data_IF_473885063849
#
_entry.id   IF_473885063849
#
_cell.length_a   1.000
_cell.length_b   1.000
_cell.length_c   1.000
_cell.angle_alpha   90.00
_cell.angle_beta   90.00
_cell.angle_gamma   90.00
#
_symmetry.space_group_name_H-M   'P 1'
#
loop_
_entity.id
_entity.type
_entity.pdbx_description
1 polymer ?
#
# COMPACT_ATOMS: atom_id res chain seq x y z
N UNK A 1 18.15 -26.87 -23.22
CA UNK A 1 18.77 -25.40 -22.75
C UNK A 1 18.20 -24.72 -22.28
N UNK A 2 18.27 -23.86 -21.62
CA UNK A 2 17.58 -22.80 -21.21
C UNK A 2 18.33 -21.41 -21.22
N UNK A 3 17.52 -20.20 -21.91
CA UNK A 3 18.41 -18.70 -21.73
C UNK A 3 17.92 -17.83 -20.30
N UNK A 4 18.68 -17.17 -19.93
CA UNK A 4 18.70 -16.07 -19.43
C UNK A 4 18.56 -14.91 -19.69
N UNK A 5 18.25 -14.24 -19.82
CA UNK A 5 17.55 -12.65 -20.01
C UNK A 5 17.77 -11.54 -18.85
N UNK A 6 18.77 -11.20 -19.26
CA UNK A 6 18.88 -10.14 -17.48
C UNK A 6 17.53 -8.84 -18.16
N UNK A 7 16.91 -8.57 -17.08
CA UNK A 7 15.61 -7.41 -17.06
C UNK A 7 16.47 -6.45 -16.38
N UNK A 8 16.41 -5.21 -16.59
CA UNK A 8 16.78 -4.08 -16.13
C UNK A 8 16.16 -2.79 -16.67
N UNK A 9 16.12 -2.36 -15.39
CA UNK A 9 15.90 -0.74 -15.25
C UNK A 9 17.43 0.46 -15.23
N UNK A 10 17.93 0.16 -15.54
CA UNK A 10 19.35 0.92 -15.52
C UNK A 10 20.86 -0.08 -15.56
N UNK A 11 21.85 0.12 -14.56
CA UNK A 11 23.15 -0.72 -15.03
C UNK A 11 23.38 -1.97 -14.89
N UNK A 12 22.06 -2.37 -13.45
CA UNK A 12 22.42 -3.75 -13.07
C UNK A 12 20.86 -4.47 -12.88
N UNK A 13 21.11 -5.34 -13.52
CA UNK A 13 19.66 -6.11 -13.75
C UNK A 13 18.99 -6.54 -12.14
N UNK A 14 17.84 -6.34 -12.12
CA UNK A 14 16.93 -6.98 -11.03
C UNK A 14 16.45 -8.21 -11.40
N UNK A 15 16.41 -9.08 -12.36
CA UNK A 15 16.21 -10.09 -12.29
C UNK A 15 16.44 -10.73 -14.03
N UNK A 16 16.31 -11.94 -13.85
CA UNK A 16 16.58 -12.65 -15.02
C UNK A 16 14.88 -13.52 -15.89
N UNK A 17 15.16 -13.41 -16.81
CA UNK A 17 13.80 -14.23 -17.52
C UNK A 17 14.12 -15.35 -17.98
N UNK A 18 13.88 -16.65 -17.68
CA UNK A 18 14.28 -17.26 -18.07
C UNK A 18 13.44 -18.05 -18.94
N UNK A 19 13.97 -18.55 -20.32
CA UNK A 19 13.09 -18.81 -21.25
C UNK A 19 13.82 -20.40 -21.81
N UNK A 20 13.03 -21.28 -22.19
CA UNK A 20 13.89 -22.56 -23.04
C UNK A 20 14.10 -22.03 -24.51
N UNK A 21 15.15 -22.68 -25.18
CA UNK A 21 16.34 -22.42 -25.70
C UNK A 21 15.90 -22.40 -27.10
N UNK A 22 14.36 -23.44 -26.97
CA UNK A 22 13.70 -24.02 -28.50
C UNK A 22 12.73 -22.96 -28.30
N UNK A 23 12.02 -22.15 -27.51
CA UNK A 23 11.02 -21.42 -27.49
C UNK A 23 11.64 -19.76 -27.97
N UNK A 24 12.48 -19.51 -27.68
CA UNK A 24 13.82 -18.29 -27.65
C UNK A 24 13.84 -18.56 -29.01
N UNK A 25 14.20 -19.43 -29.62
CA UNK A 25 14.57 -19.53 -31.58
C UNK A 25 13.04 -19.18 -32.33
N UNK A 26 12.16 -19.27 -31.82
CA UNK A 26 11.03 -19.39 -32.42
C UNK A 26 10.50 -18.03 -32.42
N UNK A 27 10.92 -16.74 -31.16
CA UNK A 27 10.39 -15.69 -30.93
C UNK A 27 10.76 -14.68 -32.19
N UNK A 28 9.90 -13.68 -32.72
CA UNK A 28 10.55 -12.74 -33.14
C UNK A 28 10.74 -11.54 -32.50
N UNK A 29 12.47 -11.49 -32.76
CA UNK A 29 13.46 -10.73 -31.98
C UNK A 29 12.86 -9.39 -31.59
N UNK A 30 12.40 -8.48 -33.01
CA UNK A 30 11.95 -7.36 -32.31
C UNK A 30 10.50 -6.95 -31.62
N UNK A 31 9.70 -8.11 -31.73
CA UNK A 31 8.38 -8.39 -30.73
C UNK A 31 9.01 -8.23 -29.71
N UNK A 32 9.85 -9.10 -29.05
CA UNK A 32 10.60 -9.61 -28.14
C UNK A 32 11.32 -8.35 -27.41
N UNK A 33 12.16 -7.73 -28.10
CA UNK A 33 12.88 -6.68 -27.42
C UNK A 33 11.87 -5.92 -27.52
N UNK A 34 10.91 -5.29 -27.99
CA UNK A 34 9.70 -3.82 -27.50
C UNK A 34 8.99 -4.64 -26.33
N UNK A 35 8.25 -5.84 -26.27
CA UNK A 35 8.26 -6.13 -25.24
C UNK A 35 8.76 -6.27 -24.15
N UNK A 36 10.25 -5.92 -24.32
CA UNK A 36 11.18 -6.50 -22.57
C UNK A 36 11.33 -5.02 -22.12
N UNK A 37 11.30 -3.82 -23.72
CA UNK A 37 11.63 -2.69 -22.87
C UNK A 37 10.41 -1.95 -22.51
N UNK A 38 9.22 -2.17 -22.87
CA UNK A 38 8.13 -1.99 -22.21
C UNK A 38 7.80 -2.63 -20.61
N UNK A 39 8.29 -4.08 -20.73
CA UNK A 39 8.03 -4.68 -19.34
C UNK A 39 9.21 -3.70 -18.09
N UNK A 40 10.61 -3.63 -18.82
CA UNK A 40 11.11 -3.24 -18.09
C UNK A 40 10.92 -1.52 -17.69
N UNK A 41 10.24 -1.11 -17.95
CA UNK A 41 9.94 0.74 -17.99
C UNK A 41 8.77 0.27 -17.58
N UNK A 42 7.44 -0.28 -16.89
CA UNK A 42 6.44 -0.86 -16.55
C UNK A 42 7.13 -1.31 -15.20
N UNK A 43 8.37 -2.15 -14.43
CA UNK A 43 8.72 -2.25 -13.58
C UNK A 43 9.67 -1.66 -12.87
N UNK A 44 10.42 -0.24 -13.55
CA UNK A 44 10.99 0.68 -13.41
C UNK A 44 9.70 1.89 -12.29
N UNK A 45 8.92 2.13 -12.88
CA UNK A 45 7.50 2.82 -12.57
C UNK A 45 7.03 2.14 -11.07
N UNK A 46 7.13 0.70 -11.17
CA UNK A 46 6.81 -0.23 -10.01
C UNK A 46 8.07 0.02 -9.05
N UNK A 47 9.06 0.06 -9.40
CA UNK A 47 10.08 0.12 -8.17
C UNK A 47 10.54 1.68 -7.44
N UNK A 48 10.55 2.41 -8.23
CA UNK A 48 9.72 3.90 -7.98
C UNK A 48 8.88 3.90 -6.95
N UNK A 49 7.74 3.78 -7.11
CA UNK A 49 6.00 3.91 -6.27
C UNK A 49 6.15 2.76 -5.91
N UNK A 50 6.76 1.84 -5.25
CA UNK A 50 6.23 0.59 -4.40
C UNK A 50 7.35 0.65 -3.36
N UNK A 51 6.50 0.00 -1.96
CA UNK A 51 7.27 0.12 -0.64
C UNK A 51 7.91 -1.42 -0.79
N UNK A 52 9.37 -2.06 -0.91
CA UNK A 52 9.96 -3.07 -1.23
C UNK A 52 9.74 -4.35 -0.22
N UNK A 53 9.61 -3.84 1.04
CA UNK A 53 8.83 -5.28 2.32
C UNK A 53 7.55 -5.32 2.39
N UNK A 54 6.82 -4.45 1.74
CA UNK A 54 5.03 -4.34 1.89
C UNK A 54 4.49 -4.61 0.56
N UNK A 55 4.99 -4.19 -0.42
CA UNK A 55 4.58 -4.35 -1.95
C UNK A 55 3.45 -3.04 -1.72
N UNK A 56 3.61 -2.36 -0.56
CA UNK A 56 2.75 -1.01 -0.72
C UNK A 56 3.05 -0.17 -1.59
N UNK A 57 1.89 1.03 -2.38
CA UNK A 57 2.58 2.34 -2.31
C UNK A 57 3.20 2.85 -2.03
N UNK A 58 4.32 3.85 -2.28
CA UNK A 58 5.38 4.68 -1.21
C UNK A 58 4.66 6.28 -0.89
N UNK A 59 5.60 6.51 -0.33
CA UNK A 59 5.00 7.97 -0.01
C UNK A 59 4.86 8.82 -1.22
N UNK A 60 5.79 8.83 -2.40
CA UNK A 60 5.57 9.14 -3.27
C UNK A 60 4.50 9.10 -4.54
N UNK A 61 3.91 7.79 -4.71
CA UNK A 61 2.37 7.41 -4.96
C UNK A 61 1.60 7.47 -4.55
N UNK A 62 1.61 7.61 -2.81
CA UNK A 62 0.66 8.29 -2.63
C UNK A 62 0.17 9.99 -2.89
N UNK A 63 1.59 10.60 -2.73
CA UNK A 63 1.20 12.45 -3.05
C UNK A 63 0.51 12.13 -4.56
N UNK A 64 0.61 11.32 -5.67
CA UNK A 64 0.11 11.41 -6.86
C UNK A 64 -1.27 10.93 -7.17
N UNK A 65 -1.34 9.90 -6.17
CA UNK A 65 -3.04 9.15 -6.33
C UNK A 65 -4.08 10.06 -5.39
N UNK A 66 -3.00 10.70 -4.43
CA UNK A 66 -4.18 11.81 -3.71
C UNK A 66 -4.85 12.45 -4.44
N UNK A 67 -4.15 13.32 -5.87
CA UNK A 67 -4.96 14.03 -6.25
C UNK A 67 -5.28 14.11 -7.52
N UNK A 68 -5.94 12.70 -7.56
CA UNK A 68 -6.83 11.60 -8.99
C UNK A 68 -7.55 10.62 -8.17
N UNK A 69 -7.63 10.20 -6.98
CA UNK A 69 -8.80 9.42 -6.16
C UNK A 69 -9.84 9.46 -6.07
N UNK A 70 -11.22 9.37 -6.64
CA UNK A 70 -12.22 9.78 -6.58
C UNK A 70 -12.78 9.07 -4.95
N UNK A 71 -12.44 8.57 -4.25
CA UNK A 71 -12.55 7.91 -2.59
C UNK A 71 -12.75 9.59 -2.33
N UNK A 72 -13.52 9.75 -1.02
CA UNK A 72 -13.57 11.14 -0.43
C UNK A 72 -13.45 11.01 1.11
N UNK A 73 -12.65 9.75 1.27
CA UNK A 73 -12.72 9.51 2.54
C UNK A 73 -11.02 8.73 2.47
N UNK A 74 -10.19 9.34 3.67
CA UNK A 74 -8.24 9.83 3.36
C UNK A 74 -8.53 9.17 4.82
N UNK A 75 -8.22 8.12 4.97
CA UNK A 75 -7.43 7.09 6.03
C UNK A 75 -5.89 7.13 6.69
N UNK A 76 -5.21 7.62 7.66
CA UNK A 76 -3.79 7.47 7.82
C UNK A 76 -3.86 6.42 8.95
N UNK A 77 -2.62 5.42 9.16
CA UNK A 77 -3.23 4.92 10.91
C UNK A 77 -1.86 4.67 10.97
N UNK A 78 -1.63 5.07 12.20
CA UNK A 78 0.21 4.37 12.67
C UNK A 78 -0.30 3.53 13.91
N UNK A 79 0.58 2.74 13.65
CA UNK A 79 1.29 0.96 13.93
C UNK A 79 2.27 1.08 14.86
N UNK A 80 1.82 0.86 16.45
CA UNK A 80 2.31 0.68 17.34
C UNK A 80 2.77 -1.01 17.49
N UNK A 81 4.02 -1.61 17.39
CA UNK A 81 4.49 -2.59 18.06
C UNK A 81 5.88 -2.88 18.12
N UNK A 82 6.10 -4.06 18.89
CA UNK A 82 7.42 -4.41 19.32
C UNK A 82 7.82 -5.77 18.35
N UNK A 83 6.97 -6.12 17.10
CA UNK A 83 7.48 -6.66 16.11
C UNK A 83 8.18 -5.93 15.14
N UNK A 84 9.39 -6.49 14.56
CA UNK A 84 10.29 -5.80 13.92
C UNK A 84 10.30 -5.77 12.44
N UNK A 85 8.49 -7.01 11.93
CA UNK A 85 8.69 -7.36 10.50
C UNK A 85 6.88 -6.88 10.08
N UNK A 86 7.01 -6.50 8.84
CA UNK A 86 6.10 -5.42 8.21
C UNK A 86 4.85 -6.48 8.48
N UNK A 87 4.53 -8.17 8.49
CA UNK A 87 3.31 -8.65 8.49
C UNK A 87 2.35 -8.14 9.14
N UNK A 88 2.54 -7.25 10.34
CA UNK A 88 1.08 -6.49 10.81
C UNK A 88 0.33 -5.47 9.90
N UNK A 89 1.48 -5.08 9.03
CA UNK A 89 0.68 -3.97 7.77
C UNK A 89 0.00 -4.61 6.59
N UNK A 90 0.46 -5.80 6.29
CA UNK A 90 -0.39 -6.99 5.34
C UNK A 90 -1.44 -7.43 5.88
N UNK A 91 -1.42 -7.76 7.31
CA UNK A 91 -2.98 -8.46 8.02
C UNK A 91 -3.87 -7.15 7.69
N UNK A 92 -3.34 -5.64 8.18
CA UNK A 92 -4.60 -4.38 8.22
C UNK A 92 -4.74 -4.96 6.74
N UNK A 93 -3.78 -4.85 5.51
CA UNK A 93 -4.56 -4.71 4.08
C UNK A 93 -5.89 -5.98 3.92
N UNK A 94 -4.65 -6.60 4.27
CA UNK A 94 -5.93 -8.35 4.36
C UNK A 94 -7.33 -8.38 4.75
N UNK A 95 -7.24 -7.72 5.98
CA UNK A 95 -8.61 -7.87 6.52
C UNK A 95 -9.24 -6.75 6.04
N UNK A 96 -8.90 -5.50 5.93
CA UNK A 96 -9.43 -4.52 4.71
C UNK A 96 -10.23 -5.01 3.82
N UNK A 97 -9.34 -5.58 3.29
CA UNK A 97 -9.61 -6.21 2.10
C UNK A 97 -10.65 -7.01 1.90
N UNK A 98 -10.97 -8.11 2.84
CA UNK A 98 -11.71 -8.63 3.29
C UNK A 98 -13.60 -8.06 3.71
N UNK A 99 -12.98 -7.28 4.53
CA UNK A 99 -13.87 -6.34 4.86
C UNK A 99 -15.15 -6.07 3.94
N UNK A 100 -14.12 -4.91 3.05
CA UNK A 100 -14.69 -4.50 2.47
C UNK A 100 -14.74 -5.28 0.65
N UNK A 101 -14.62 -6.46 1.30
CA UNK A 101 -14.77 -6.70 -0.37
C UNK A 101 -14.55 -6.73 -1.29
N UNK A 102 -13.39 -5.88 -1.16
CA UNK A 102 -12.41 -5.13 -2.58
C UNK A 102 -11.20 -5.59 -2.71
N UNK A 103 -10.42 -4.99 -3.38
CA UNK A 103 -8.59 -4.69 -3.28
C UNK A 103 -8.35 -3.07 -2.92
N UNK A 104 -8.17 -3.03 -1.88
CA UNK A 104 -7.94 -1.01 -1.01
C UNK A 104 -6.43 -1.05 -1.86
N UNK A 105 -5.75 -0.13 -2.37
CA UNK A 105 -5.04 0.40 -2.41
C UNK A 105 -4.41 1.04 -1.30
N UNK A 106 -3.38 -0.01 -0.80
CA UNK A 106 -2.39 0.69 0.98
C UNK A 106 -1.19 1.42 0.10
N UNK A 107 -0.75 2.45 1.01
CA UNK A 107 0.29 3.32 0.79
C UNK A 107 1.25 3.09 2.28
N UNK A 108 2.70 2.71 2.04
CA UNK A 108 3.18 3.08 3.16
C UNK A 108 4.05 4.42 3.41
N UNK A 109 3.72 5.35 4.09
CA UNK A 109 3.72 6.74 4.63
C UNK A 109 5.31 6.70 4.98
N UNK A 110 5.60 5.85 6.20
CA UNK A 110 6.57 5.83 7.07
C UNK A 110 6.47 4.26 7.52
N UNK A 111 7.53 3.70 8.60
CA UNK A 111 8.12 2.64 8.35
C UNK A 111 6.64 1.82 9.10
N UNK A 112 6.13 2.28 10.42
CA UNK A 112 4.81 2.02 10.82
C UNK A 112 3.85 2.73 10.65
N UNK A 113 3.48 3.77 9.74
CA UNK A 113 2.17 4.43 9.29
C UNK A 113 1.91 4.25 7.51
N UNK A 114 0.67 3.54 7.40
CA UNK A 114 -0.32 3.58 6.64
C UNK A 114 -1.17 4.51 5.90
N UNK A 115 -0.92 4.58 4.56
CA UNK A 115 -2.14 5.18 4.14
C UNK A 115 -3.44 4.43 3.25
N UNK A 116 -4.47 5.20 3.32
CA UNK A 116 -5.51 4.28 2.36
C UNK A 116 -6.73 5.26 2.24
N UNK A 117 -7.63 4.98 0.56
CA UNK A 117 -8.97 5.99 0.82
C UNK A 117 -9.90 5.00 0.18
N UNK A 118 -10.75 5.28 1.30
CA UNK A 118 -12.08 4.63 1.21
C UNK A 118 -13.27 5.25 0.48
N UNK A 119 -14.61 4.76 0.23
CA UNK A 119 -15.64 5.83 0.25
C UNK A 119 -16.74 5.93 1.51
N UNK A 120 -17.38 6.59 1.67
CA UNK A 120 -18.20 6.70 2.63
C UNK A 120 -19.35 5.65 3.43
N UNK A 121 -19.39 4.98 2.01
CA UNK A 121 -20.16 3.65 2.61
C UNK A 121 -18.92 2.42 2.97
N UNK A 122 -17.94 2.53 2.37
CA UNK A 122 -16.87 1.50 2.88
C UNK A 122 -16.65 1.96 3.90
N UNK A 123 -16.19 3.17 4.51
CA UNK A 123 -15.72 3.56 6.09
C UNK A 123 -17.06 3.09 7.16
N UNK A 124 -18.18 3.62 6.89
CA UNK A 124 -19.39 3.08 7.65
C UNK A 124 -18.99 1.06 8.37
N UNK A 125 -18.69 0.79 6.56
CA UNK A 125 -18.40 -1.00 7.12
C UNK A 125 -17.25 -1.53 7.95
N UNK A 126 -16.44 -0.54 7.30
CA UNK A 126 -14.52 -0.75 8.10
C UNK A 126 -14.98 -0.36 9.61
N UNK A 127 -15.62 0.69 9.93
CA UNK A 127 -15.55 1.40 11.04
C UNK A 127 -16.42 0.40 12.17
N UNK A 128 -17.74 0.31 11.67
CA UNK A 128 -18.47 -0.88 12.49
C UNK A 128 -17.73 -1.99 13.07
N UNK A 129 -16.41 -2.86 12.14
CA UNK A 129 -15.71 -3.62 12.32
C UNK A 129 -14.60 -3.47 12.54
N UNK A 130 -14.00 -2.52 12.98
CA UNK A 130 -12.37 -1.81 13.84
C UNK A 130 -12.56 -2.52 14.73
N UNK A 131 -13.20 -3.12 15.98
CA UNK A 131 -12.63 -3.75 17.00
C UNK A 131 -12.29 -5.08 17.07
N UNK A 132 -13.00 -5.99 15.60
CA UNK A 132 -12.56 -6.90 15.00
C UNK A 132 -10.96 -6.97 14.79
N UNK A 133 -10.90 -6.02 13.73
CA UNK A 133 -9.67 -5.81 13.45
C UNK A 133 -8.65 -5.91 14.48
N UNK A 134 -8.49 -4.82 15.59
CA UNK A 134 -7.99 -4.74 16.72
C UNK A 134 -7.50 -5.89 17.57
N UNK A 135 -8.29 -6.97 18.12
CA UNK A 135 -8.67 -7.79 18.64
C UNK A 135 -7.67 -9.17 17.69
N UNK A 136 -7.93 -8.91 16.58
CA UNK A 136 -7.10 -9.90 15.61
C UNK A 136 -5.65 -9.36 15.51
N UNK A 137 -5.03 -8.09 15.77
CA UNK A 137 -3.85 -7.79 15.93
C UNK A 137 -3.33 -8.40 17.03
N UNK A 138 -3.93 -8.24 18.59
CA UNK A 138 -3.30 -8.31 19.46
C UNK A 138 -3.60 -9.94 20.12
N UNK A 139 -4.26 -10.70 19.08
CA UNK A 139 -4.54 -12.15 19.18
C UNK A 139 -3.00 -12.72 19.92
N UNK A 140 -2.53 -14.19 20.41
CA UNK A 140 -1.68 -14.64 20.60
C UNK A 140 -0.32 -13.63 21.12
N UNK A 141 -0.72 -12.59 22.38
CA UNK A 141 0.64 -12.03 22.68
C UNK A 141 1.10 -10.99 21.98
N UNK A 142 0.67 -10.36 20.73
CA UNK A 142 1.17 -9.35 20.42
C UNK A 142 0.56 -8.25 20.83
N UNK A 143 1.78 -7.14 21.03
CA UNK A 143 1.22 -6.11 21.74
C UNK A 143 1.55 -4.86 20.64
N UNK A 144 -0.02 -5.16 19.54
CA UNK A 144 -0.18 -4.42 18.91
C UNK A 144 -1.07 -3.00 18.86
N UNK A 145 -0.62 -1.81 19.09
CA UNK A 145 -1.81 -0.71 18.66
C UNK A 145 -1.86 0.12 17.06
N UNK A 146 -3.36 0.36 17.51
CA UNK A 146 -3.59 0.76 15.70
C UNK A 146 -4.71 2.16 15.85
N UNK A 147 -3.98 3.30 15.91
CA UNK A 147 -4.41 4.28 15.41
C UNK A 147 -4.49 5.20 14.23
N UNK A 148 -6.30 5.45 14.07
CA UNK A 148 -6.59 6.21 12.91
C UNK A 148 -6.87 7.68 12.70
N UNK A 149 -6.11 8.36 12.19
CA UNK A 149 -6.55 9.69 11.47
C UNK A 149 -7.49 9.48 10.24
N UNK A 150 -8.57 10.53 10.40
CA UNK A 150 -9.56 9.88 9.29
C UNK A 150 -9.83 11.90 8.98
N UNK A 151 -10.39 11.75 7.74
CA UNK A 151 -10.50 13.05 6.91
C UNK A 151 -11.54 13.19 5.76
N UNK A 152 -12.32 13.60 5.82
CA UNK A 152 -13.56 13.67 4.51
C UNK A 152 -13.32 14.93 3.75
N UNK A 153 -13.07 14.61 2.99
CA UNK A 153 -12.64 15.42 1.48
C UNK A 153 -13.95 16.64 1.39
N UNK A 154 -14.02 17.96 1.87
CA UNK A 154 -14.80 19.09 1.62
C UNK A 154 -13.90 20.16 0.69
N UNK A 155 -13.37 20.43 1.20
CA UNK A 155 -13.13 22.22 0.01
C UNK A 155 -11.74 21.89 -0.63
N UNK A 156 -10.51 21.03 -0.51
CA UNK A 156 -9.30 20.98 -0.98
C UNK A 156 -8.62 19.51 -0.37
N UNK A 157 -7.76 19.15 -2.05
CA UNK A 157 -7.17 17.60 -1.18
C UNK A 157 -6.47 17.97 -0.41
N UNK A 158 -5.05 19.23 -0.46
CA UNK A 158 -4.25 19.89 0.69
C UNK A 158 -4.98 19.50 2.38
N UNK A 159 -6.46 20.50 2.17
CA UNK A 159 -6.77 20.72 3.67
C UNK A 159 -7.31 19.15 4.08
N UNK A 160 -7.52 18.21 3.27
CA UNK A 160 -8.14 17.10 3.53
C UNK A 160 -6.72 15.98 3.88
N UNK A 161 -5.83 15.68 3.49
CA UNK A 161 -4.45 15.56 4.20
C UNK A 161 -4.18 15.90 5.57
N UNK A 162 -4.06 17.22 5.39
CA UNK A 162 -3.69 18.04 6.54
C UNK A 162 -4.75 17.41 7.84
N UNK A 163 -5.49 17.38 7.25
CA UNK A 163 -6.61 16.98 8.32
C UNK A 163 -6.77 15.69 8.86
N UNK A 164 -6.51 14.85 7.91
CA UNK A 164 -6.11 13.33 8.52
C UNK A 164 -4.85 13.23 9.34
N UNK A 165 -3.69 13.93 8.93
CA UNK A 165 -2.94 14.15 9.91
C UNK A 165 -2.82 14.37 10.99
N UNK A 166 -3.90 15.28 11.18
CA UNK A 166 -4.19 16.36 12.51
C UNK A 166 -5.16 15.08 13.10
N UNK A 167 -5.67 14.48 12.82
CA UNK A 167 -6.68 13.75 13.45
C UNK A 167 -6.22 12.55 13.88
N UNK A 168 -4.80 12.00 13.09
CA UNK A 168 -4.06 10.87 13.40
C UNK A 168 -3.14 10.89 14.38
N UNK A 169 -2.50 12.31 14.76
CA UNK A 169 -2.00 13.27 15.90
C UNK A 169 -2.94 13.22 17.64
N UNK A 170 -3.99 13.30 17.28
CA UNK A 170 -4.87 13.72 18.10
C UNK A 170 -5.63 12.34 18.75
N UNK A 171 -5.50 11.08 18.17
CA UNK A 171 -5.94 9.41 17.96
C UNK A 171 -4.38 8.92 19.18
N UNK A 172 -3.46 9.24 18.47
CA UNK A 172 -2.56 8.58 19.36
C UNK A 172 -2.30 9.77 20.37
N UNK A 173 -2.47 10.72 20.72
CA UNK A 173 -2.29 11.51 22.20
C UNK A 173 -3.18 11.01 22.87
N UNK A 174 -4.83 10.98 22.68
CA UNK A 174 -6.01 10.23 23.28
C UNK A 174 -5.59 8.90 23.76
N UNK A 175 -4.86 8.34 23.14
CA UNK A 175 -4.29 6.60 23.58
C UNK A 175 -4.62 5.92 22.01
N UNK A 176 -4.56 4.45 22.97
CA UNK A 176 -4.74 3.39 21.33
C UNK A 176 -5.75 3.07 20.98
N UNK A 177 -6.23 2.56 20.22
CA UNK A 177 -6.86 1.43 19.68
C UNK A 177 -8.13 2.33 18.98
N UNK A 178 -7.88 3.15 18.86
CA UNK A 178 -8.96 4.36 18.23
C UNK A 178 -8.94 5.26 17.14
N UNK A 179 -10.20 5.54 16.96
CA UNK A 179 -9.85 6.72 15.60
C UNK A 179 -10.55 7.98 15.99
N UNK A 180 -10.14 9.20 15.28
CA UNK A 180 -10.71 10.49 15.03
C UNK A 180 -11.15 10.71 13.72
N UNK A 181 -12.39 11.21 13.65
CA UNK A 181 -12.51 12.14 12.43
C UNK A 181 -12.29 13.76 12.11
N UNK A 182 -11.69 14.04 11.24
CA UNK A 182 -11.73 15.74 11.25
C UNK A 182 -12.47 16.37 9.86
#
# INVERSE_FOLDING_TARGET
>A
TSVFIPLSTGVRPFGYLKILSNEWSRLDSREFQSWKEEYEEQVSVQFESSDPETGFGNLHAFELDKTRVDESIMVFASIRTDSPFPYILKWIYFWTSKVLRKQVRFYRIRKDRIAFFVLPEEWEHFSKNLKELVESLQKDGHSVDLNLGVSILEESREEWSMNARKALGLSVEEGPNRYICL
#
